data_IF_356305632002
#
_entry.id   IF_356305632002
#
_cell.length_a   1.000
_cell.length_b   1.000
_cell.length_c   1.000
_cell.angle_alpha   90.00
_cell.angle_beta   90.00
_cell.angle_gamma   90.00
#
_symmetry.space_group_name_H-M   'P 1'
#
loop_
_entity.id
_entity.type
_entity.pdbx_description
1 polymer ?
#
# COMPACT_ATOMS: atom_id res chain seq x y z
N UNK A 1 17.04 -2.40 7.79
CA UNK A 1 17.19 -3.46 7.25
C UNK A 1 17.33 -2.82 5.51
N UNK A 2 18.19 -3.77 4.83
CA UNK A 2 17.98 -3.15 3.42
C UNK A 2 18.08 -5.17 3.02
N UNK A 3 17.04 -5.02 1.66
CA UNK A 3 17.10 -6.14 0.55
C UNK A 3 18.24 -5.81 -0.03
N UNK A 4 19.17 -7.42 -0.25
CA UNK A 4 20.06 -7.05 -1.67
C UNK A 4 19.12 -7.02 -2.90
N UNK A 5 17.78 -7.70 -2.98
CA UNK A 5 17.20 -7.83 -4.16
C UNK A 5 15.62 -7.18 -4.04
N UNK A 6 15.14 -6.73 -5.17
CA UNK A 6 13.58 -6.24 -5.09
C UNK A 6 12.39 -7.25 -5.16
N UNK A 7 11.45 -6.68 -4.23
CA UNK A 7 9.95 -7.67 -4.92
C UNK A 7 9.53 -8.76 -3.87
N UNK A 8 8.41 -9.63 -4.61
CA UNK A 8 7.81 -10.36 -3.88
C UNK A 8 8.77 -11.67 -2.61
N UNK A 9 9.98 -12.02 -2.77
CA UNK A 9 10.49 -12.32 -2.27
C UNK A 9 10.88 -12.11 -0.83
N UNK A 10 10.93 -11.24 -0.41
CA UNK A 10 10.75 -10.15 0.60
C UNK A 10 10.00 -10.01 1.46
N UNK A 11 8.75 -10.48 0.83
CA UNK A 11 6.98 -10.20 1.31
C UNK A 11 7.16 -10.80 3.24
N UNK A 12 7.00 -11.94 3.38
CA UNK A 12 7.40 -12.41 4.68
C UNK A 12 8.08 -11.40 5.56
N UNK A 13 9.31 -11.65 5.45
CA UNK A 13 10.29 -11.06 5.76
C UNK A 13 10.01 -9.91 6.30
N UNK A 14 9.26 -8.82 5.34
CA UNK A 14 8.82 -7.09 5.43
C UNK A 14 7.87 -7.06 6.41
N UNK A 15 7.23 -8.08 6.34
CA UNK A 15 5.84 -7.97 7.21
C UNK A 15 5.94 -8.55 8.79
N UNK A 16 6.67 -9.38 8.97
CA UNK A 16 7.67 -9.79 9.80
C UNK A 16 8.32 -8.40 10.97
N UNK A 17 9.12 -8.25 10.54
CA UNK A 17 10.06 -6.57 10.79
C UNK A 17 8.88 -5.82 10.68
N UNK A 18 8.21 -5.28 9.94
CA UNK A 18 7.16 -3.89 9.85
C UNK A 18 5.91 -4.23 11.55
N UNK A 19 5.56 -6.23 11.99
CA UNK A 19 4.98 -6.46 12.89
C UNK A 19 5.84 -6.38 14.70
N UNK A 20 6.90 -6.49 13.93
CA UNK A 20 8.16 -6.34 15.66
C UNK A 20 7.75 -4.80 15.70
N UNK A 21 8.43 -3.95 14.28
CA UNK A 21 8.57 -2.68 14.77
C UNK A 21 7.02 -1.81 15.54
N UNK A 22 6.30 -1.89 14.45
CA UNK A 22 4.20 -1.78 15.75
C UNK A 22 4.77 -2.14 17.00
N UNK A 23 5.21 -3.05 17.46
CA UNK A 23 4.82 -3.60 18.76
C UNK A 23 6.06 -2.76 19.10
N UNK A 24 7.18 -2.71 19.01
CA UNK A 24 8.01 -1.69 19.73
C UNK A 24 7.88 -0.13 19.88
N UNK A 25 7.33 -0.20 19.30
CA UNK A 25 6.51 1.41 18.92
C UNK A 25 5.40 1.69 19.36
N UNK A 26 4.53 0.67 20.08
CA UNK A 26 2.96 0.17 20.21
C UNK A 26 2.25 1.28 18.95
N UNK A 27 2.46 1.06 18.06
CA UNK A 27 1.54 1.35 16.78
C UNK A 27 0.67 -0.07 16.56
N UNK A 28 -0.76 0.84 16.69
CA UNK A 28 -1.70 0.24 16.31
C UNK A 28 -2.30 -0.54 14.87
N UNK A 29 -2.02 0.83 13.94
CA UNK A 29 -2.42 0.75 12.16
C UNK A 29 -1.56 0.47 11.90
N UNK A 30 -2.01 -0.45 10.89
CA UNK A 30 -0.94 -0.91 9.63
C UNK A 30 -1.91 -0.76 8.10
N UNK A 31 -1.44 -0.04 7.63
CA UNK A 31 -1.66 0.02 5.88
C UNK A 31 -1.02 -1.00 5.18
N UNK A 32 -1.58 -1.72 4.23
CA UNK A 32 -0.70 -2.12 3.62
C UNK A 32 -1.56 -2.08 1.83
N UNK A 33 -0.29 -1.77 0.90
CA UNK A 33 -0.65 -2.13 -0.70
C UNK A 33 -0.65 -3.93 -0.54
N UNK A 34 -2.07 -4.32 -1.21
CA UNK A 34 -2.32 -5.84 -1.72
C UNK A 34 -3.31 -5.77 -2.81
N UNK A 35 -3.22 -6.16 -4.39
CA UNK A 35 -3.72 -6.02 -5.19
C UNK A 35 -4.60 -7.21 -5.05
N UNK A 36 -4.01 -8.44 -4.82
CA UNK A 36 -4.78 -9.91 -4.87
C UNK A 36 -4.89 -9.99 -3.23
N UNK A 37 -4.95 -9.23 -2.41
CA UNK A 37 -4.67 -9.95 -1.25
C UNK A 37 -3.74 -10.35 -0.46
N UNK A 38 -3.21 -11.06 -1.04
CA UNK A 38 -1.84 -12.32 -0.15
C UNK A 38 -1.39 -11.48 0.90
N UNK A 39 -0.81 -10.28 0.78
CA UNK A 39 0.10 -9.79 1.38
C UNK A 39 -0.76 -9.14 2.74
N UNK A 40 -2.39 -9.05 2.48
CA UNK A 40 -2.87 -8.55 3.52
C UNK A 40 -3.38 -9.37 4.39
N UNK A 41 -3.64 -10.89 4.13
CA UNK A 41 -3.65 -12.29 4.67
C UNK A 41 -2.35 -12.27 5.93
N UNK A 42 -1.33 -12.00 5.10
CA UNK A 42 -0.02 -11.87 6.59
C UNK A 42 -0.29 -11.35 7.74
N UNK A 43 -1.34 -10.17 7.83
CA UNK A 43 -1.04 -9.03 9.05
C UNK A 43 -2.88 -9.63 9.66
N UNK A 44 -3.44 -10.80 9.41
CA UNK A 44 -4.44 -11.53 10.02
C UNK A 44 -3.91 -11.50 11.65
N UNK A 45 -4.86 -11.66 12.59
CA UNK A 45 -4.86 -12.06 13.69
C UNK A 45 -3.29 -11.98 14.32
N UNK A 46 -2.76 -10.56 14.30
CA UNK A 46 -1.69 -9.95 14.64
C UNK A 46 -1.86 -9.26 15.41
N UNK A 47 -3.14 -8.60 16.09
CA UNK A 47 -3.40 -7.87 17.03
C UNK A 47 -2.97 -6.28 16.98
N UNK A 48 -3.33 -5.78 15.64
CA UNK A 48 -3.06 -4.59 14.67
C UNK A 48 -4.31 -4.71 13.97
N UNK A 49 -4.85 -2.97 13.91
CA UNK A 49 -5.80 -2.75 12.66
C UNK A 49 -5.17 -2.46 11.47
N UNK A 50 -5.61 -3.25 10.52
CA UNK A 50 -5.19 -3.21 9.23
C UNK A 50 -6.15 -2.80 8.03
N UNK A 51 -5.58 -1.86 7.49
CA UNK A 51 -5.97 -0.91 6.11
C UNK A 51 -5.40 -1.36 5.00
N UNK A 52 -6.01 -2.33 4.13
CA UNK A 52 -5.76 -2.58 2.90
C UNK A 52 -6.30 -2.25 1.79
N UNK A 53 -5.20 -1.74 1.40
CA UNK A 53 -5.29 -1.03 -0.04
C UNK A 53 -4.94 -1.04 -1.38
N UNK A 54 -5.93 -1.87 -2.43
CA UNK A 54 -6.00 -2.69 -3.76
C UNK A 54 -5.75 -1.20 -4.74
N UNK A 55 -5.88 -1.68 -6.18
CA UNK A 55 -5.24 -0.86 -6.80
C UNK A 55 -7.20 -0.34 -7.45
N UNK A 56 -7.23 0.83 -7.74
CA UNK A 56 -8.27 1.16 -8.38
C UNK A 56 -9.25 0.41 -9.43
N UNK A 57 -10.04 -0.13 -9.31
CA UNK A 57 -10.83 -1.22 -10.80
C UNK A 57 -10.34 0.03 -11.88
N UNK A 58 -9.84 -1.16 -12.92
CA UNK A 58 -9.59 -0.81 -14.54
C UNK A 58 -7.50 -0.54 -14.69
N UNK A 59 -7.02 -1.03 -13.39
CA UNK A 59 -5.78 -0.31 -13.54
C UNK A 59 -4.80 -1.34 -14.24
N UNK A 60 -5.36 -2.99 -14.77
CA UNK A 60 -4.41 -3.69 -15.15
C UNK A 60 -5.38 -3.53 -17.02
N UNK A 61 -6.91 -4.12 -16.63
CA UNK A 61 -7.84 -4.29 -17.75
C UNK A 61 -9.42 -3.08 -17.32
N UNK A 62 -9.85 -2.84 -18.40
CA UNK A 62 -11.15 -1.53 -18.18
C UNK A 62 -11.89 -2.52 -17.18
N UNK A 63 -11.96 -2.01 -16.10
CA UNK A 63 -13.40 -2.15 -15.34
C UNK A 63 -13.11 -3.69 -14.95
N UNK A 64 -12.10 -4.13 -14.48
CA UNK A 64 -11.62 -5.49 -13.91
C UNK A 64 -11.04 -4.67 -12.34
N UNK A 65 -11.40 -5.75 -11.27
CA UNK A 65 -10.74 -5.29 -10.01
C UNK A 65 -9.74 -7.10 -10.04
N UNK A 66 -8.46 -6.98 -9.49
CA UNK A 66 -7.98 -7.72 -9.49
C UNK A 66 -7.63 -8.31 -8.24
N UNK A 67 -8.83 -8.31 -7.10
CA UNK A 67 -8.45 -8.56 -6.27
C UNK A 67 -10.25 -9.50 -6.42
N UNK A 68 -9.90 -10.98 -6.19
CA UNK A 68 -11.90 -11.48 -6.11
C UNK A 68 -12.42 -11.17 -5.13
N UNK A 69 -13.52 -11.25 -5.23
CA UNK A 69 -14.91 -10.49 -4.63
C UNK A 69 -15.10 -12.16 -3.58
N UNK A 70 -14.44 -12.74 -3.52
CA UNK A 70 -14.21 -13.78 -2.30
C UNK A 70 -13.18 -13.75 -1.03
N UNK A 71 -12.40 -12.98 -1.77
CA UNK A 71 -10.81 -12.74 -1.20
C UNK A 71 -11.25 -11.18 -0.44
N UNK A 72 -11.66 -10.39 -1.19
CA UNK A 72 -12.61 -8.73 -0.49
C UNK A 72 -13.41 -9.42 0.53
N UNK A 73 -14.26 -10.44 0.34
CA UNK A 73 -15.61 -10.56 1.43
C UNK A 73 -14.34 -11.53 2.64
N UNK A 74 -13.56 -11.97 2.61
CA UNK A 74 -12.84 -13.01 3.65
C UNK A 74 -11.73 -12.01 4.45
N UNK A 75 -11.43 -10.92 3.83
CA UNK A 75 -10.80 -9.95 3.87
C UNK A 75 -11.43 -9.13 5.35
N UNK A 76 -12.48 -8.44 4.67
CA UNK A 76 -13.32 -7.63 5.53
C UNK A 76 -14.00 -8.44 6.91
N UNK A 77 -14.45 -10.11 6.59
CA UNK A 77 -14.66 -10.54 7.56
C UNK A 77 -13.75 -11.17 8.80
N UNK A 78 -12.68 -10.68 8.85
CA UNK A 78 -11.35 -10.96 9.65
C UNK A 78 -11.43 -9.39 10.62
N UNK A 79 -12.19 -8.20 9.28
CA UNK A 79 -11.63 -6.71 10.03
C UNK A 79 -10.96 -6.04 9.73
N UNK A 80 -10.32 -6.47 8.21
CA UNK A 80 -9.24 -5.23 7.47
C UNK A 80 -10.37 -4.62 6.68
N UNK A 81 -10.00 -3.32 6.96
CA UNK A 81 -11.09 -2.38 5.65
C UNK A 81 -10.17 -2.51 4.52
N UNK A 82 -10.85 -2.92 3.06
CA UNK A 82 -10.25 -2.71 2.07
C UNK A 82 -10.93 -1.52 1.27
N UNK A 83 -9.67 -0.71 1.02
CA UNK A 83 -9.70 0.42 0.24
C UNK A 83 -9.29 0.21 -0.97
N UNK A 84 -10.35 0.58 -2.23
CA UNK A 84 -10.51 0.50 -3.99
C UNK A 84 -10.73 2.15 -4.09
N UNK A 85 -9.54 2.89 -4.95
CA UNK A 85 -10.05 3.73 -5.14
C UNK A 85 -8.94 4.73 -5.75
N UNK A 86 -8.38 5.94 -6.59
CA UNK A 86 -7.89 6.54 -7.27
C UNK A 86 -6.57 6.50 -6.82
N UNK A 87 -5.44 6.19 -7.60
CA UNK A 87 -4.00 6.46 -7.21
C UNK A 87 -3.62 7.82 -6.97
N UNK A 88 -2.84 7.87 -5.56
CA UNK A 88 -3.46 9.57 -5.55
C UNK A 88 -1.91 10.42 -5.91
N UNK A 89 -0.71 9.79 -6.17
CA UNK A 89 0.36 10.30 -7.07
C UNK A 89 0.49 9.67 -8.38
N UNK A 90 -1.07 9.78 -8.87
CA UNK A 90 -0.69 9.43 -10.60
C UNK A 90 -2.11 9.99 -11.04
N UNK A 91 -3.34 9.54 -10.53
CA UNK A 91 -4.94 10.45 -10.67
C UNK A 91 -5.31 10.47 -12.11
N UNK A 92 -5.58 11.97 -12.70
CA UNK A 92 -5.88 12.29 -14.14
C UNK A 92 -4.52 12.51 -14.57
N UNK A 93 -3.50 13.04 -13.43
CA UNK A 93 -2.42 13.39 -14.37
C UNK A 93 -1.73 12.04 -15.41
N UNK A 94 -2.03 10.83 -14.50
CA UNK A 94 -1.35 9.77 -15.84
C UNK A 94 -1.76 9.58 -17.00
N UNK A 95 -3.10 10.05 -16.93
CA UNK A 95 -3.92 10.10 -18.45
C UNK A 95 -3.34 10.81 -19.11
N UNK A 96 -3.35 12.08 -18.60
CA UNK A 96 -2.91 13.36 -19.56
C UNK A 96 -1.29 13.28 -19.92
N UNK A 97 -0.02 12.44 -19.42
CA UNK A 97 0.93 12.14 -19.49
C UNK A 97 0.66 11.06 -20.15
N UNK A 98 0.01 9.88 -20.05
CA UNK A 98 0.50 9.09 -20.79
C UNK A 98 -0.47 9.05 -22.53
N UNK A 99 -1.36 10.00 -22.98
CA UNK A 99 -1.98 10.44 -24.16
C UNK A 99 -0.53 11.66 -24.96
N UNK A 100 -0.71 12.30 -24.00
CA UNK A 100 0.04 13.55 -24.77
C UNK A 100 1.47 14.18 -23.70
N UNK A 101 2.49 13.13 -23.64
CA UNK A 101 3.84 13.25 -22.55
C UNK A 101 3.51 14.78 -22.01
N UNK A 102 4.88 14.84 -21.29
CA UNK A 102 4.84 15.83 -20.26
C UNK A 102 5.35 15.27 -18.51
N UNK A 103 5.09 16.11 -17.81
CA UNK A 103 4.98 16.09 -15.94
C UNK A 103 3.71 16.62 -15.59
N UNK A 104 3.42 15.73 -14.87
CA UNK A 104 2.61 16.32 -13.78
C UNK A 104 3.18 16.50 -12.36
N UNK A 105 3.00 17.57 -11.44
CA UNK A 105 3.67 17.58 -10.09
C UNK A 105 3.47 16.27 -9.13
N UNK A 106 2.30 15.55 -9.26
CA UNK A 106 2.08 14.39 -8.00
C UNK A 106 3.16 13.32 -9.02
N UNK A 107 2.88 12.98 -10.22
CA UNK A 107 3.98 11.96 -11.02
C UNK A 107 5.35 12.71 -10.11
N UNK A 108 5.69 13.60 -10.43
CA UNK A 108 7.37 14.25 -9.76
C UNK A 108 7.89 13.66 -8.16
N UNK A 109 6.59 14.34 -7.41
CA UNK A 109 6.84 13.12 -6.49
C UNK A 109 7.19 12.34 -6.03
N UNK A 110 6.01 11.63 -7.16
CA UNK A 110 6.52 9.49 -6.80
C UNK A 110 7.61 9.64 -7.42
N UNK A 111 8.36 10.24 -8.52
CA UNK A 111 9.30 9.73 -9.21
C UNK A 111 11.07 10.09 -7.66
N UNK A 112 10.73 11.19 -7.11
CA UNK A 112 11.43 11.21 -6.13
C UNK A 112 11.80 10.47 -5.29
N UNK A 113 9.97 9.93 -4.86
CA UNK A 113 10.05 9.07 -4.02
C UNK A 113 10.74 8.05 -4.27
N UNK A 114 10.52 7.21 -5.70
CA UNK A 114 11.21 6.04 -5.88
C UNK A 114 12.96 6.32 -6.08
N UNK A 115 13.42 6.77 -5.72
CA UNK A 115 14.94 7.37 -5.88
C UNK A 115 14.98 6.09 -4.42
N UNK A 116 13.98 6.08 -3.66
CA UNK A 116 14.31 5.28 -2.45
C UNK A 116 13.53 3.67 -2.50
N UNK A 117 13.04 3.55 -3.61
CA UNK A 117 12.70 2.18 -4.00
C UNK A 117 11.34 2.69 -4.73
N UNK A 118 10.48 1.57 -5.38
CA UNK A 118 9.13 1.28 -5.36
C UNK A 118 8.23 2.03 -4.14
N UNK A 119 8.69 0.56 -3.23
CA UNK A 119 8.10 0.52 -1.94
C UNK A 119 7.59 1.63 -1.49
N UNK A 120 8.86 2.52 -1.24
CA UNK A 120 8.78 3.60 -0.62
C UNK A 120 7.41 4.52 -1.17
N UNK A 121 7.67 4.93 -2.49
CA UNK A 121 6.70 5.50 -3.21
C UNK A 121 5.15 5.00 -2.99
N UNK A 122 5.33 3.62 -2.52
CA UNK A 122 3.69 3.01 -2.25
C UNK A 122 3.23 3.16 -0.86
N UNK A 123 3.94 3.08 -0.11
CA UNK A 123 3.93 3.63 1.55
C UNK A 123 3.38 4.66 1.41
N UNK A 124 4.06 6.03 0.75
CA UNK A 124 3.20 7.08 1.01
C UNK A 124 1.74 7.28 0.33
N UNK A 125 1.47 6.64 -0.75
CA UNK A 125 0.49 6.95 -1.17
C UNK A 125 -0.31 6.30 -1.14
N UNK A 126 -0.44 5.11 -0.23
CA UNK A 126 -1.27 4.47 0.41
C UNK A 126 -1.58 5.31 1.76
N UNK A 127 -0.80 5.44 2.11
CA UNK A 127 -1.10 6.25 3.68
C UNK A 127 -1.99 7.02 3.79
N UNK A 128 -1.63 8.24 2.65
CA UNK A 128 -2.51 9.20 2.41
C UNK A 128 -3.88 8.69 1.90
N UNK A 129 -3.38 7.84 0.84
CA UNK A 129 -5.40 7.25 0.41
C UNK A 129 -6.05 6.87 1.35
N UNK A 130 -5.35 6.03 2.45
CA UNK A 130 -6.19 5.36 3.90
C UNK A 130 -6.64 7.00 4.76
N UNK A 131 -5.91 7.51 4.79
CA UNK A 131 -6.04 8.83 5.80
C UNK A 131 -7.45 9.56 5.34
N UNK A 132 -7.24 9.79 4.11
CA UNK A 132 -8.41 10.79 3.33
C UNK A 132 -9.76 9.93 2.86
N UNK A 133 -9.66 8.55 3.38
CA UNK A 133 -10.54 7.85 3.01
C UNK A 133 -11.11 7.69 4.54
N UNK A 134 -10.66 8.33 5.39
CA UNK A 134 -10.91 8.03 7.31
C UNK A 134 -10.85 7.20 7.62
N UNK A 135 -9.71 6.04 7.02
CA UNK A 135 -9.56 4.54 7.51
C UNK A 135 -8.49 4.86 8.57
N UNK A 136 -7.62 5.61 8.73
CA UNK A 136 -6.46 5.90 9.95
C UNK A 136 -6.66 6.96 10.65
N UNK A 137 -6.27 7.40 12.17
CA UNK A 137 -6.28 8.43 12.46
C UNK A 137 -4.77 9.34 12.28
N UNK A 138 -5.81 10.87 11.86
CA UNK A 138 -4.97 11.84 11.46
C UNK A 138 -3.71 11.49 13.03
N UNK A 139 -2.77 12.19 12.47
CA UNK A 139 -1.73 12.82 13.86
C UNK A 139 -1.14 11.79 15.01
N UNK A 140 -0.81 10.41 14.15
CA UNK A 140 -0.97 9.17 14.82
C UNK A 140 0.09 8.46 14.49
N UNK A 141 1.40 7.84 14.60
CA UNK A 141 2.52 7.18 14.04
C UNK A 141 1.24 5.90 13.46
N UNK A 142 1.46 5.10 12.66
CA UNK A 142 1.36 4.18 11.35
C UNK A 142 2.31 3.71 10.75
N UNK A 143 2.10 2.43 10.45
CA UNK A 143 3.32 1.36 9.43
C UNK A 143 2.80 1.53 8.06
N UNK A 144 3.31 2.20 7.15
CA UNK A 144 3.05 1.66 5.63
C UNK A 144 3.70 0.69 4.77
N UNK A 145 3.08 -0.67 4.58
CA UNK A 145 3.75 -1.45 3.89
C UNK A 145 3.55 -1.61 2.39
N UNK A 146 4.91 -1.48 1.53
CA UNK A 146 4.38 -1.83 0.40
C UNK A 146 5.66 -2.29 -0.65
N UNK A 147 5.59 -2.25 -2.14
CA UNK A 147 6.71 -3.46 -2.29
C UNK A 147 6.85 -2.73 -3.79
N UNK A 148 7.85 -3.78 -4.38
CA UNK A 148 8.24 -3.57 -6.04
C UNK A 148 7.17 -4.61 -6.63
N UNK A 149 6.37 -4.27 -8.02
CA UNK A 149 5.75 -5.57 -8.76
C UNK A 149 4.69 -6.21 -7.89
N UNK A 150 4.97 -7.23 -7.33
CA UNK A 150 4.02 -7.80 -6.69
C UNK A 150 4.81 -7.92 -5.03
N UNK A 151 4.14 -8.19 -4.25
CA UNK A 151 4.33 -8.84 -2.66
C UNK A 151 5.02 -7.33 -2.22
N UNK A 152 5.16 -7.28 -0.77
CA UNK A 152 6.03 -6.31 -0.03
C UNK A 152 7.72 -6.17 0.03
N UNK A 153 8.26 -5.05 -0.19
CA UNK A 153 9.82 -4.92 0.14
C UNK A 153 10.05 -3.61 1.24
N UNK A 154 9.26 -3.00 1.05
CA UNK A 154 9.11 -1.86 1.83
C UNK A 154 8.32 -1.61 3.48
N UNK A 155 8.87 -1.20 4.12
CA UNK A 155 7.88 -0.69 5.43
C UNK A 155 8.27 0.46 5.91
N UNK A 156 7.45 1.45 6.25
CA UNK A 156 7.73 3.11 6.70
C UNK A 156 6.99 3.36 8.07
N UNK A 157 7.88 3.89 8.99
CA UNK A 157 6.86 4.40 9.87
C UNK A 157 6.18 5.77 9.66
N UNK A 158 4.90 6.32 9.90
CA UNK A 158 4.71 7.79 8.96
C UNK A 158 3.73 8.39 10.16
N UNK A 159 3.16 9.82 9.67
CA UNK A 159 2.38 10.65 10.81
C UNK A 159 1.58 11.15 9.33
#
# INVERSE_FOLDING_TARGET
MYWENKGKTNTEMTVKMALERARQLDIEHIVVASNTGETAKLLLDQGVKVVCVTHHVGFVEPGHDEMPAEMRDFLQKKGVAVLTTTHLLAGIGRSITSQFGGLDPAQVVAHALRMFGQGTKVCVEIAVMALDAGLIPFGREIIAIGGTGRGADTALVLT
#
